data_IF_148816935256
#
_entry.id   IF_148816935256
#
_cell.length_a   1.000
_cell.length_b   1.000
_cell.length_c   1.000
_cell.angle_alpha   90.00
_cell.angle_beta   90.00
_cell.angle_gamma   90.00
#
_symmetry.space_group_name_H-M   'P 1'
#
loop_
_entity.id
_entity.type
_entity.pdbx_description
1 polymer ?
#
# COMPACT_ATOMS: atom_id res chain seq x y z
N UNK A 1 3.25 -7.86 -21.10
CA UNK A 1 3.32 -6.94 -19.48
C UNK A 1 1.92 -7.36 -19.13
N UNK A 2 2.05 -7.69 -17.91
CA UNK A 2 0.10 -8.41 -17.37
C UNK A 2 -0.06 -7.46 -17.26
N UNK A 3 -1.65 -7.40 -17.41
CA UNK A 3 -3.19 -6.67 -17.35
C UNK A 3 -3.22 -5.52 -16.17
N UNK A 4 -2.20 -5.86 -15.09
CA UNK A 4 -2.33 -5.59 -13.92
C UNK A 4 -1.55 -4.05 -13.50
N UNK A 5 -0.81 -3.34 -14.17
CA UNK A 5 -0.20 -2.71 -14.52
C UNK A 5 -0.45 -1.36 -14.72
N UNK A 6 -1.50 -1.26 -14.81
CA UNK A 6 -2.84 0.59 -15.44
C UNK A 6 -3.34 0.63 -13.96
N UNK A 7 -3.82 0.13 -13.05
CA UNK A 7 -4.12 0.74 -12.09
C UNK A 7 -6.04 0.89 -12.51
N UNK A 8 -5.73 -0.30 -12.99
CA UNK A 8 -7.42 -1.11 -13.63
C UNK A 8 -7.70 -2.27 -13.09
N UNK A 9 -8.41 -2.55 -12.02
CA UNK A 9 -8.48 -3.31 -10.84
C UNK A 9 -9.92 -3.96 -10.46
N UNK A 10 -11.02 -3.22 -11.41
CA UNK A 10 -12.61 -3.17 -11.23
C UNK A 10 -13.41 -4.50 -11.21
N UNK A 11 -12.25 -5.06 -12.72
CA UNK A 11 -12.69 -6.71 -13.85
C UNK A 11 -11.78 -7.60 -13.09
N UNK A 12 -11.15 -7.49 -12.06
CA UNK A 12 -10.46 -8.78 -11.58
C UNK A 12 -11.17 -9.78 -10.46
N UNK A 13 -12.02 -10.93 -11.02
CA UNK A 13 -12.93 -11.74 -10.18
C UNK A 13 -12.11 -12.34 -9.33
N UNK A 14 -11.17 -12.50 -9.24
CA UNK A 14 -10.10 -12.97 -8.19
C UNK A 14 -9.82 -12.16 -7.12
N UNK A 15 -9.78 -10.35 -7.09
CA UNK A 15 -9.19 -9.52 -6.67
C UNK A 15 -10.54 -9.21 -5.62
N UNK A 16 -10.10 -9.35 -4.07
CA UNK A 16 -11.28 -8.60 -3.04
C UNK A 16 -10.38 -7.90 -2.43
N UNK A 17 -10.84 -6.24 -2.15
CA UNK A 17 -10.25 -4.63 -1.91
C UNK A 17 -10.52 -4.66 -0.22
N UNK A 18 -9.65 -4.42 0.23
CA UNK A 18 -10.28 -4.58 1.86
C UNK A 18 -9.44 -2.89 2.33
N UNK A 19 -9.90 -2.53 3.29
CA UNK A 19 -9.44 -1.12 3.38
C UNK A 19 -9.03 -1.10 5.21
N UNK A 20 -8.53 -1.09 5.85
CA UNK A 20 -7.93 -0.71 7.28
C UNK A 20 -6.90 -0.11 7.56
N UNK A 21 -6.24 0.91 8.91
CA UNK A 21 -5.43 1.35 9.29
C UNK A 21 -4.32 0.56 9.32
N UNK A 22 -4.65 -0.54 10.06
CA UNK A 22 -3.50 -1.70 10.82
C UNK A 22 -3.90 -3.28 10.04
N UNK A 23 -2.95 -3.82 9.84
CA UNK A 23 -2.68 -5.16 8.94
C UNK A 23 -1.71 -5.69 9.27
N UNK A 24 -2.05 -7.36 9.54
CA UNK A 24 -1.37 -8.04 10.56
C UNK A 24 -1.38 -9.20 9.33
N UNK A 25 -0.19 -9.73 9.14
CA UNK A 25 -0.17 -10.68 7.65
C UNK A 25 1.10 -11.88 8.24
N UNK A 26 0.81 -13.22 8.32
CA UNK A 26 1.20 -14.30 9.11
C UNK A 26 1.12 -15.26 7.76
N UNK A 27 2.49 -15.89 7.85
CA UNK A 27 2.61 -16.97 6.83
C UNK A 27 2.98 -17.71 7.62
N UNK A 28 2.71 -18.95 7.02
CA UNK A 28 4.11 -20.60 8.06
C UNK A 28 5.06 -20.48 7.18
N UNK A 29 5.13 -20.08 6.10
CA UNK A 29 6.86 -20.01 5.58
C UNK A 29 7.05 -18.63 5.21
N UNK A 30 8.57 -18.81 5.22
CA UNK A 30 8.94 -17.54 5.19
C UNK A 30 9.53 -16.91 3.97
N UNK A 31 8.28 -15.66 3.66
CA UNK A 31 8.28 -14.82 2.57
C UNK A 31 9.22 -13.82 2.23
N UNK A 32 9.60 -13.31 0.70
CA UNK A 32 10.12 -12.45 0.29
C UNK A 32 9.65 -11.22 0.00
N UNK A 33 9.97 -10.10 0.87
CA UNK A 33 8.75 -8.77 0.64
C UNK A 33 9.34 -8.08 -0.02
N UNK A 34 9.28 -6.45 -0.34
CA UNK A 34 9.71 -5.42 -0.72
C UNK A 34 9.14 -4.29 -0.48
N UNK A 35 9.84 -3.33 -0.15
CA UNK A 35 9.25 -1.57 0.49
C UNK A 35 10.40 -0.59 -0.27
N UNK A 36 9.70 -0.04 -0.66
CA UNK A 36 10.00 1.41 -0.78
C UNK A 36 11.55 1.20 -1.91
N UNK A 37 11.69 -0.23 -2.03
CA UNK A 37 13.08 -0.38 -2.87
C UNK A 37 13.98 -1.42 -1.65
N UNK A 38 13.57 -1.56 -1.02
CA UNK A 38 14.47 -2.39 0.16
C UNK A 38 13.65 -3.76 0.11
N UNK A 39 14.54 -5.05 0.49
CA UNK A 39 13.93 -6.30 0.57
C UNK A 39 14.08 -7.10 1.62
N UNK A 40 13.34 -7.35 2.31
CA UNK A 40 13.41 -8.00 3.27
C UNK A 40 12.97 -9.61 3.42
N UNK A 41 13.13 -10.18 4.32
CA UNK A 41 12.49 -11.82 4.78
C UNK A 41 11.72 -12.16 5.99
N UNK A 42 10.15 -12.27 6.05
CA UNK A 42 9.79 -12.06 7.66
C UNK A 42 8.62 -13.16 6.88
N UNK A 43 8.04 -13.98 8.43
CA UNK A 43 7.16 -14.76 8.43
C UNK A 43 5.46 -14.00 8.93
N UNK A 44 5.77 -12.91 9.54
CA UNK A 44 5.04 -11.59 9.95
C UNK A 44 5.16 -10.31 9.71
N UNK A 45 4.24 -9.55 8.88
CA UNK A 45 4.39 -8.11 8.51
C UNK A 45 3.19 -7.30 8.94
N UNK A 46 3.37 -6.20 9.75
CA UNK A 46 2.63 -5.28 10.04
C UNK A 46 2.35 -4.36 9.87
N UNK A 47 1.42 -3.56 8.53
CA UNK A 47 1.32 -2.45 8.24
C UNK A 47 0.38 -1.53 8.97
N UNK A 48 0.70 -0.58 9.71
CA UNK A 48 0.07 0.85 10.35
C UNK A 48 0.47 2.03 9.94
N UNK A 49 -0.76 2.21 9.48
CA UNK A 49 -0.93 4.20 8.79
C UNK A 49 -0.50 5.22 10.04
N UNK A 50 0.71 5.33 10.06
CA UNK A 50 0.96 6.39 10.82
C UNK A 50 0.02 7.64 10.28
N UNK A 51 -0.97 8.30 11.38
CA UNK A 51 -1.76 9.65 10.83
C UNK A 51 -0.87 10.63 11.05
N UNK A 52 -0.61 11.51 10.39
CA UNK A 52 -0.18 12.97 10.10
C UNK A 52 1.89 13.03 10.54
N UNK A 53 2.14 11.61 10.36
CA UNK A 53 3.62 11.27 10.79
C UNK A 53 4.75 12.18 10.20
N UNK A 54 4.55 12.83 9.19
CA UNK A 54 5.47 14.18 8.11
C UNK A 54 4.63 15.10 8.13
N UNK A 55 5.31 16.39 8.04
CA UNK A 55 4.86 17.74 7.37
C UNK A 55 5.63 17.81 5.93
N UNK A 56 5.01 18.14 5.22
CA UNK A 56 5.64 18.75 3.54
C UNK A 56 5.05 19.75 3.22
N UNK A 57 5.93 20.35 2.16
CA UNK A 57 5.56 21.08 1.47
C UNK A 57 5.33 20.58 0.25
N UNK A 58 4.02 20.86 -0.35
CA UNK A 58 2.99 20.80 -1.34
C UNK A 58 2.76 21.53 -2.27
N UNK A 59 2.76 21.80 -3.71
CA UNK A 59 2.38 22.54 -4.51
C UNK A 59 0.88 22.61 -4.38
N UNK A 60 0.21 23.90 -4.73
CA UNK A 60 -1.22 24.01 -4.28
C UNK A 60 -1.95 23.56 -5.38
N UNK A 61 -1.63 23.07 -6.69
CA UNK A 61 -2.32 22.12 -7.62
C UNK A 61 -2.12 21.03 -7.03
N UNK A 62 -1.40 20.20 -6.26
CA UNK A 62 -1.34 18.73 -6.17
C UNK A 62 -2.71 17.91 -6.36
N UNK A 63 -2.99 17.23 -6.98
CA UNK A 63 -3.86 16.06 -6.76
C UNK A 63 -4.32 15.45 -4.92
N UNK A 64 -3.00 15.24 -4.66
CA UNK A 64 -2.79 14.28 -3.37
C UNK A 64 -2.48 15.14 -2.05
N UNK A 65 -3.05 16.83 -2.07
CA UNK A 65 -3.41 17.30 -1.03
C UNK A 65 -4.68 16.92 -0.46
N UNK A 66 -4.70 17.22 0.58
CA UNK A 66 -6.05 15.95 1.30
C UNK A 66 -7.22 16.62 0.89
N UNK A 67 -7.13 18.65 0.87
CA UNK A 67 -8.01 19.33 0.37
C UNK A 67 -8.93 18.97 -0.25
N UNK A 68 -9.76 18.04 -0.58
CA UNK A 68 -11.11 18.34 -1.22
C UNK A 68 -11.74 18.95 -0.72
N UNK A 69 -12.43 19.97 -2.31
CA UNK A 69 -13.00 20.34 -2.33
C UNK A 69 -14.17 20.07 -2.77
#
# INVERSE_FOLDING_TARGET
>A
LPKYLKGDTKDIEEMKIYKSKKVSIYTDELIYAQSDGENFKSKHIVFDIMENALTLRVPNYSKLNGSTN
#
